data_IF_286200394683
#
_entry.id   IF_286200394683
#
_cell.length_a   1.000
_cell.length_b   1.000
_cell.length_c   1.000
_cell.angle_alpha   90.00
_cell.angle_beta   90.00
_cell.angle_gamma   90.00
#
_symmetry.space_group_name_H-M   'P 1'
#
loop_
_entity.id
_entity.type
_entity.pdbx_description
1 polymer ?
#
# COMPACT_ATOMS: atom_id res chain seq x y z
N UNK A 1 9.95 13.70 11.72
CA UNK A 1 8.09 14.15 12.09
C UNK A 1 8.15 14.15 10.73
N UNK A 2 7.20 13.51 9.48
CA UNK A 2 6.26 13.66 8.56
C UNK A 2 5.98 15.37 8.36
N UNK A 3 6.20 16.45 7.05
CA UNK A 3 5.91 17.38 7.08
C UNK A 3 4.13 17.61 6.67
N UNK A 4 3.37 17.61 7.82
CA UNK A 4 1.81 17.80 7.34
C UNK A 4 1.95 18.61 5.74
N UNK A 5 2.67 19.93 5.42
CA UNK A 5 2.60 19.85 3.85
C UNK A 5 2.52 18.86 2.78
N UNK A 6 3.71 18.59 3.35
CA UNK A 6 4.40 16.89 2.64
C UNK A 6 3.23 15.94 1.88
N UNK A 7 2.53 15.47 3.51
CA UNK A 7 1.18 15.01 3.04
C UNK A 7 0.24 15.28 2.21
N UNK A 8 -0.29 16.49 2.48
CA UNK A 8 -1.04 17.59 1.82
C UNK A 8 -1.03 17.17 0.60
N UNK A 9 0.59 18.01 -0.44
CA UNK A 9 0.77 17.77 -1.23
C UNK A 9 0.81 16.42 -2.32
N UNK A 10 1.00 15.47 -1.49
CA UNK A 10 1.31 14.52 -1.95
C UNK A 10 -0.38 13.51 -2.40
N UNK A 11 -1.30 13.98 -1.71
CA UNK A 11 -3.00 13.78 -1.63
C UNK A 11 -2.89 13.62 -3.63
N UNK A 12 -2.49 14.34 -3.85
CA UNK A 12 -3.09 14.32 -5.51
C UNK A 12 -2.46 13.46 -6.41
N UNK A 13 -1.15 13.05 -5.82
CA UNK A 13 -0.85 11.66 -6.57
C UNK A 13 -1.53 10.14 -6.18
N UNK A 14 -2.25 10.12 -5.26
CA UNK A 14 -3.33 8.88 -4.45
C UNK A 14 -4.31 8.96 -5.52
N UNK A 15 -5.07 10.02 -5.96
CA UNK A 15 -6.24 10.25 -6.46
C UNK A 15 -6.14 9.27 -7.72
N UNK A 16 -4.87 10.00 -8.70
CA UNK A 16 -4.81 8.85 -9.77
C UNK A 16 -4.53 7.39 -9.69
N UNK A 17 -4.21 7.10 -8.87
CA UNK A 17 -3.89 5.80 -8.68
C UNK A 17 -5.07 5.03 -7.97
N UNK A 18 -6.16 5.71 -7.52
CA UNK A 18 -7.73 4.60 -6.74
C UNK A 18 -8.20 3.84 -7.67
N UNK A 19 -8.42 2.55 -7.45
CA UNK A 19 -9.08 2.02 -8.54
C UNK A 19 -8.61 1.53 -9.67
N UNK A 20 -7.09 1.34 -10.29
CA UNK A 20 -6.30 1.55 -10.86
C UNK A 20 -6.14 -0.52 -10.35
N UNK A 21 -6.03 -1.00 -11.57
CA UNK A 21 -5.76 -2.72 -11.40
C UNK A 21 -4.54 -3.21 -12.22
N UNK A 22 -4.16 -3.82 -11.52
CA UNK A 22 -2.57 -5.08 -12.17
C UNK A 22 -2.37 -6.14 -11.60
N UNK A 23 -1.02 -6.61 -11.72
CA UNK A 23 -0.98 -7.90 -11.25
C UNK A 23 -0.05 -7.85 -10.60
N UNK A 24 0.19 -8.93 -9.38
CA UNK A 24 1.54 -8.93 -8.37
C UNK A 24 2.31 -9.63 -9.18
N UNK A 25 3.90 -9.10 -9.37
CA UNK A 25 5.11 -9.91 -9.99
C UNK A 25 5.61 -9.77 -9.53
N UNK A 26 6.10 -9.42 -7.95
CA UNK A 26 6.74 -10.12 -6.75
C UNK A 26 6.15 -9.74 -5.66
N UNK A 27 6.58 -10.23 -4.55
CA UNK A 27 6.19 -10.32 -3.16
C UNK A 27 7.01 -10.47 -2.06
N UNK A 28 6.79 -10.04 -0.36
CA UNK A 28 7.29 -10.80 0.70
C UNK A 28 6.81 -10.79 1.39
N UNK A 29 6.61 -11.39 2.79
CA UNK A 29 6.13 -10.91 3.99
C UNK A 29 7.02 -10.68 4.64
N UNK A 30 6.75 -9.38 5.22
CA UNK A 30 7.82 -8.71 6.05
C UNK A 30 6.86 -9.09 7.77
N UNK A 31 8.41 -10.25 8.33
CA UNK A 31 7.85 -10.71 9.83
C UNK A 31 8.53 -9.63 10.71
N UNK A 32 10.03 -8.69 10.46
CA UNK A 32 10.50 -7.89 11.56
C UNK A 32 10.52 -6.85 10.66
N UNK A 33 9.17 -5.87 11.31
CA UNK A 33 8.89 -4.38 10.32
C UNK A 33 9.72 -3.52 10.60
N UNK A 34 9.99 -2.47 9.86
CA UNK A 34 10.93 -1.04 10.75
C UNK A 34 10.01 -0.56 11.53
N UNK A 35 10.55 0.52 12.05
CA UNK A 35 10.10 1.27 13.26
C UNK A 35 8.85 2.57 12.64
N UNK A 36 7.44 1.89 13.55
CA UNK A 36 6.11 2.49 13.09
C UNK A 36 5.40 1.61 12.23
N UNK A 37 5.56 0.70 12.05
CA UNK A 37 4.79 -0.59 11.54
C UNK A 37 4.88 -2.05 12.14
N UNK A 38 5.45 -1.73 13.59
CA UNK A 38 5.59 -2.82 14.39
C UNK A 38 3.33 -3.05 14.45
N UNK A 39 2.64 -2.71 14.77
CA UNK A 39 1.34 -2.66 14.90
C UNK A 39 0.94 -3.30 13.59
N UNK A 40 1.92 -3.94 12.49
CA UNK A 40 1.30 -4.37 11.12
C UNK A 40 2.31 -6.04 11.08
N UNK A 41 2.79 -6.25 11.46
CA UNK A 41 3.54 -7.13 11.91
C UNK A 41 2.26 -8.80 11.89
N UNK A 42 2.90 -9.67 11.11
CA UNK A 42 3.26 -9.80 9.85
C UNK A 42 2.62 -8.99 8.94
N UNK A 43 3.18 -8.18 7.92
CA UNK A 43 2.13 -8.15 6.44
C UNK A 43 2.93 -8.02 4.95
N UNK A 44 2.30 -8.12 4.99
CA UNK A 44 3.04 -8.58 2.94
C UNK A 44 2.88 -7.08 2.40
N UNK A 45 3.93 -6.81 1.29
CA UNK A 45 4.78 -5.96 0.60
C UNK A 45 4.64 -6.94 -0.85
N UNK A 46 3.89 -5.69 -1.88
CA UNK A 46 3.91 -6.81 -3.69
C UNK A 46 4.61 -5.48 -4.09
N UNK A 47 5.11 -5.67 -5.41
CA UNK A 47 5.26 -5.09 -6.63
C UNK A 47 3.85 -5.71 -7.14
N UNK A 48 3.19 -4.46 -7.85
CA UNK A 48 2.43 -4.71 -9.04
C UNK A 48 3.16 -3.99 -10.20
N UNK A 49 2.82 -4.34 -11.20
CA UNK A 49 2.80 -4.06 -12.61
C UNK A 49 1.05 -3.73 -12.76
N UNK A 50 1.23 -1.82 -12.87
CA UNK A 50 -0.44 -1.68 -13.54
C UNK A 50 -1.06 -1.97 -15.14
N UNK A 51 -1.65 -1.73 -15.29
CA UNK A 51 -2.26 -2.16 -16.63
C UNK A 51 -1.79 -0.81 -17.57
N UNK A 52 -1.58 0.48 -16.65
CA UNK A 52 -0.89 1.52 -17.73
C UNK A 52 0.79 1.34 -17.67
N UNK A 53 1.09 0.29 -17.40
CA UNK A 53 2.52 -0.04 -17.78
C UNK A 53 3.70 0.20 -16.43
N UNK A 54 3.09 0.77 -15.61
CA UNK A 54 3.72 1.29 -14.67
C UNK A 54 4.32 0.17 -13.31
N UNK A 55 5.30 0.08 -12.64
CA UNK A 55 5.63 -0.81 -11.64
C UNK A 55 5.28 -0.02 -10.24
N UNK A 56 4.43 -0.69 -9.29
CA UNK A 56 3.99 -0.14 -8.16
C UNK A 56 4.55 -0.85 -6.83
N UNK A 57 5.40 -0.61 -5.72
CA UNK A 57 5.03 -1.31 -4.69
C UNK A 57 4.37 -0.62 -3.21
N UNK A 58 3.55 -1.33 -2.88
CA UNK A 58 2.54 -0.98 -1.52
C UNK A 58 2.13 -2.54 -1.05
N UNK A 59 1.85 -1.88 0.39
CA UNK A 59 1.43 -3.06 0.98
C UNK A 59 0.37 -3.96 0.45
N UNK A 60 -0.13 -5.30 0.66
CA UNK A 60 -1.42 -6.13 0.42
C UNK A 60 -2.23 -5.85 1.29
N UNK A 61 -3.31 -6.32 0.86
CA UNK A 61 -4.30 -6.25 2.61
C UNK A 61 -5.64 -6.95 1.74
N UNK A 62 -6.49 -7.21 2.92
CA UNK A 62 -7.69 -7.91 2.85
C UNK A 62 -7.55 -9.10 1.78
N UNK A 63 -6.30 -10.15 1.58
CA UNK A 63 -5.89 -10.93 1.33
C UNK A 63 -5.53 -12.20 2.10
N UNK A 64 -6.12 -13.71 1.92
CA UNK A 64 -5.99 -14.78 2.19
C UNK A 64 -4.80 -15.39 1.66
N UNK A 65 -4.41 -16.67 2.33
CA UNK A 65 -2.80 -17.41 1.39
C UNK A 65 -3.17 -17.41 0.26
N UNK A 66 -4.30 -18.30 -0.47
CA UNK A 66 -4.36 -18.26 -1.79
C UNK A 66 -4.09 -16.83 -2.68
N UNK A 67 -3.89 -16.29 -2.45
CA UNK A 67 -3.73 -14.89 -3.31
C UNK A 67 -2.29 -14.59 -3.16
N UNK A 68 -1.76 -15.13 -2.82
CA UNK A 68 -0.22 -15.27 -2.14
C UNK A 68 0.87 -15.48 -3.21
N UNK A 69 0.17 -15.03 -5.22
CA UNK A 69 0.85 -15.59 -5.90
C UNK A 69 1.04 -14.67 -6.59
N UNK A 70 2.51 -15.15 -7.46
CA UNK A 70 2.80 -14.08 -8.83
C UNK A 70 2.06 -14.21 -9.90
N UNK A 71 1.05 -12.76 -10.47
CA UNK A 71 0.22 -13.23 -11.26
C UNK A 71 -1.62 -12.46 -11.24
N UNK A 72 -1.46 -12.64 -9.43
CA UNK A 72 -2.55 -12.68 -9.03
C UNK A 72 -3.11 -10.94 -9.35
N UNK A 73 -4.62 -10.57 -9.84
CA UNK A 73 -5.23 -9.51 -9.92
C UNK A 73 -5.09 -8.63 -8.50
N UNK A 74 -4.97 -7.49 -8.52
CA UNK A 74 -5.13 -6.82 -7.49
C UNK A 74 -5.86 -5.28 -7.47
N UNK A 75 -6.52 -4.37 -7.18
CA UNK A 75 -7.05 -3.49 -7.40
C UNK A 75 -6.38 -2.22 -6.17
N UNK A 76 -5.66 -1.11 -6.55
CA UNK A 76 -5.73 0.48 -5.21
C UNK A 76 -6.72 0.46 -5.01
N UNK A 77 -6.29 0.57 -3.63
CA UNK A 77 -7.73 0.96 -3.09
C UNK A 77 -7.05 1.88 -1.25
N UNK A 78 -7.66 3.07 -1.42
CA UNK A 78 -7.01 4.01 -0.12
C UNK A 78 -6.91 3.59 1.26
N UNK A 79 -5.96 3.26 2.01
CA UNK A 79 -5.93 3.15 3.62
C UNK A 79 -4.94 4.33 4.00
N UNK A 80 -4.93 3.92 5.68
CA UNK A 80 -4.10 5.04 6.35
C UNK A 80 -2.94 3.97 6.64
N UNK A 81 -2.37 4.76 6.12
CA UNK A 81 -0.60 3.97 6.12
C UNK A 81 0.30 4.43 7.50
N UNK A 82 0.04 5.35 8.69
CA UNK A 82 0.28 5.31 9.69
C UNK A 82 -0.46 6.38 10.35
N UNK A 83 0.02 5.79 11.87
CA UNK A 83 -0.54 6.97 13.10
C UNK A 83 0.21 7.99 13.05
N UNK A 84 -0.57 9.28 12.82
CA UNK A 84 0.24 10.26 13.46
C UNK A 84 0.58 10.35 14.98
N UNK A 85 1.04 11.26 15.67
CA UNK A 85 0.45 11.56 16.88
C UNK A 85 -0.25 12.45 17.29
N UNK A 86 -1.27 12.81 18.54
CA UNK A 86 -2.51 13.22 18.83
C UNK A 86 -2.74 14.14 17.80
N UNK A 87 -2.04 14.96 17.68
CA UNK A 87 -2.10 16.56 16.95
C UNK A 87 -1.77 16.42 15.20
N UNK A 88 -1.21 14.89 14.80
CA UNK A 88 -0.65 15.08 13.40
C UNK A 88 -1.86 14.56 12.58
N UNK A 89 -1.89 15.15 11.19
CA UNK A 89 -2.51 14.77 10.06
C UNK A 89 -2.75 13.51 9.93
N UNK A 90 -3.07 12.55 9.53
CA UNK A 90 -3.38 11.62 8.93
C UNK A 90 -3.10 10.99 7.95
N UNK A 91 -1.76 10.11 7.32
CA UNK A 91 -1.30 9.93 6.16
C UNK A 91 -2.32 8.77 5.66
N UNK A 92 -3.01 9.01 4.55
CA UNK A 92 -3.84 8.50 3.52
C UNK A 92 -2.70 7.86 2.51
N UNK A 93 -2.63 6.55 1.85
CA UNK A 93 -1.66 5.90 0.86
C UNK A 93 -2.74 4.74 -0.12
N UNK A 94 -2.09 4.51 -1.23
CA UNK A 94 -2.73 3.21 -1.79
C UNK A 94 -2.02 1.98 -1.07
N UNK A 95 -2.80 1.08 -0.48
CA UNK A 95 -2.45 -0.43 -0.39
C UNK A 95 -3.19 -1.08 -2.01
N UNK A 96 -2.92 -2.13 -2.10
CA UNK A 96 -3.46 -3.14 -3.14
C UNK A 96 -4.58 -4.43 -2.35
N UNK A 97 -5.67 -4.39 -2.91
CA UNK A 97 -6.04 -6.42 -2.25
C UNK A 97 -6.40 -7.24 -3.12
N UNK A 98 -6.98 -7.97 -3.71
CA UNK A 98 -7.30 -9.05 -4.47
C UNK A 98 -8.46 -8.52 -4.47
N UNK A 99 -8.78 -8.82 -6.52
CA UNK A 99 -9.52 -8.49 -7.25
C UNK A 99 -10.63 -9.64 -6.62
#
# INVERSE_FOLDING_TARGET
MISPVKIWRNQKKIKTLLGCKGKIISWSKIHVPPAGFENQAPYVVVIVSLESGKNYTAQFVDWEEEHLRIGQRVRAVLRRTREPGEEGVIPYGVKFKPL
#
